data_IF_180507987899
#
_entry.id   IF_180507987899
#
_cell.length_a   1.000
_cell.length_b   1.000
_cell.length_c   1.000
_cell.angle_alpha   90.00
_cell.angle_beta   90.00
_cell.angle_gamma   90.00
#
_symmetry.space_group_name_H-M   'P 1'
#
loop_
_entity.id
_entity.type
_entity.pdbx_description
1 polymer ?
#
# COMPACT_ATOMS: atom_id res chain seq x y z
N UNK A 1 10.54 -20.99 1.88
CA UNK A 1 10.30 -20.63 3.31
C UNK A 1 11.48 -20.43 4.33
N UNK A 2 12.56 -21.56 4.53
CA UNK A 2 13.64 -21.09 5.16
C UNK A 2 14.25 -20.03 5.68
N UNK A 3 14.50 -19.20 3.98
CA UNK A 3 15.30 -18.06 4.13
C UNK A 3 13.98 -16.52 4.42
N UNK A 4 13.22 -16.82 4.55
CA UNK A 4 12.24 -15.66 4.89
C UNK A 4 11.94 -15.76 5.96
N UNK A 5 11.84 -16.72 7.02
CA UNK A 5 12.08 -17.09 8.48
C UNK A 5 13.29 -16.83 8.92
N UNK A 6 14.66 -16.73 8.35
CA UNK A 6 15.68 -15.93 8.69
C UNK A 6 15.44 -14.61 8.70
N UNK A 7 15.34 -13.66 7.65
CA UNK A 7 14.78 -12.32 7.52
C UNK A 7 13.74 -12.02 9.20
N UNK A 8 12.83 -12.63 9.24
CA UNK A 8 11.94 -12.22 10.09
C UNK A 8 12.39 -12.51 11.53
N UNK A 9 13.51 -13.15 11.70
CA UNK A 9 14.59 -13.07 13.23
C UNK A 9 14.64 -12.23 13.59
N UNK A 10 15.05 -11.71 12.69
CA UNK A 10 15.73 -10.05 13.48
C UNK A 10 14.96 -9.32 14.37
N UNK A 11 13.87 -9.22 13.56
CA UNK A 11 12.96 -8.00 14.23
C UNK A 11 12.12 -8.52 15.28
N UNK A 12 13.20 -8.50 16.70
CA UNK A 12 12.39 -9.19 17.82
C UNK A 12 11.30 -7.97 18.59
N UNK A 13 11.23 -6.53 17.97
CA UNK A 13 10.65 -5.37 17.75
C UNK A 13 9.08 -5.05 16.70
N UNK A 14 9.40 -6.07 15.94
CA UNK A 14 8.55 -6.17 14.41
C UNK A 14 9.07 -5.31 13.43
N UNK A 15 10.11 -4.56 13.94
CA UNK A 15 10.30 -3.09 12.73
C UNK A 15 11.82 -3.47 12.43
N UNK A 16 11.68 -3.46 10.96
CA UNK A 16 13.03 -3.36 10.15
C UNK A 16 13.58 -1.87 9.66
N UNK A 17 14.15 -1.35 10.26
CA UNK A 17 14.54 -0.24 9.10
C UNK A 17 15.67 -0.94 8.57
N UNK A 18 15.18 -0.39 7.28
CA UNK A 18 16.13 -0.58 5.98
C UNK A 18 17.17 0.85 5.44
N UNK A 19 17.98 0.46 5.13
CA UNK A 19 18.64 1.76 5.17
C UNK A 19 18.38 3.11 4.85
N UNK A 20 19.49 4.37 5.16
CA UNK A 20 18.30 5.45 3.87
C UNK A 20 18.71 5.13 2.25
N UNK A 21 16.95 5.53 2.06
CA UNK A 21 17.05 5.24 0.37
C UNK A 21 17.44 6.55 -0.14
N UNK A 22 17.65 6.35 -1.52
CA UNK A 22 18.33 7.56 -2.12
C UNK A 22 16.60 8.31 -2.55
N UNK A 23 16.94 9.88 -2.70
CA UNK A 23 16.05 10.53 -3.30
C UNK A 23 14.85 10.89 -2.30
N UNK A 24 15.69 11.69 -0.76
CA UNK A 24 14.72 12.19 -0.30
C UNK A 24 13.54 11.18 1.15
N UNK A 25 13.52 10.21 0.78
CA UNK A 25 13.11 8.94 1.65
C UNK A 25 13.62 9.23 3.30
N UNK A 26 13.39 9.67 4.15
CA UNK A 26 14.38 9.66 5.53
C UNK A 26 14.26 8.52 6.19
N UNK A 27 12.89 7.38 5.94
CA UNK A 27 12.86 6.04 6.40
C UNK A 27 12.38 4.99 6.02
N UNK A 28 12.51 3.88 5.53
CA UNK A 28 11.87 2.68 5.25
C UNK A 28 11.79 1.97 6.87
N UNK A 29 10.39 1.24 6.89
CA UNK A 29 10.38 0.53 7.46
C UNK A 29 9.59 -0.60 6.92
N UNK A 30 9.13 -2.45 7.58
CA UNK A 30 8.39 -3.19 7.27
C UNK A 30 8.04 -4.31 8.89
N UNK A 31 7.30 -4.02 8.67
CA UNK A 31 6.17 -4.33 9.60
C UNK A 31 5.17 -5.54 9.49
N UNK A 32 5.31 -6.68 10.23
CA UNK A 32 4.44 -7.93 9.73
C UNK A 32 2.87 -7.62 10.59
N UNK A 33 2.26 -7.93 10.12
CA UNK A 33 0.76 -7.66 10.52
C UNK A 33 0.26 -9.17 10.31
N UNK A 34 -1.25 -9.28 11.35
CA UNK A 34 -2.20 -10.51 10.74
C UNK A 34 -2.86 -10.01 9.76
N UNK A 35 -3.08 -10.24 8.84
CA UNK A 35 -4.51 -10.12 7.87
C UNK A 35 -5.55 -9.90 9.03
N UNK A 36 -6.22 -11.04 9.64
CA UNK A 36 -7.55 -11.13 10.52
C UNK A 36 -6.87 -9.19 11.72
N UNK A 37 -6.36 -8.97 12.00
CA UNK A 37 -6.36 -7.59 12.66
C UNK A 37 -6.95 -6.18 11.38
N UNK A 38 -6.88 -6.49 10.33
CA UNK A 38 -6.96 -4.99 9.18
C UNK A 38 -8.03 -4.83 9.43
N UNK A 39 -8.76 -3.47 9.63
CA UNK A 39 -9.69 -3.06 9.51
C UNK A 39 -10.19 -2.14 8.30
N UNK A 40 -11.52 -2.80 7.79
CA UNK A 40 -12.36 -2.83 6.75
C UNK A 40 -13.72 -2.17 7.10
N UNK A 41 -13.86 -0.62 6.61
CA UNK A 41 -15.30 -0.23 6.56
C UNK A 41 -15.79 0.21 4.99
N UNK A 42 -16.81 0.37 5.17
CA UNK A 42 -17.72 1.01 3.98
C UNK A 42 -17.54 2.45 4.11
N UNK A 43 -17.57 3.10 4.99
CA UNK A 43 -17.37 4.05 5.27
C UNK A 43 -16.08 4.45 4.62
N UNK A 44 -15.08 4.04 4.52
CA UNK A 44 -13.74 3.88 3.59
C UNK A 44 -13.93 4.35 1.93
N UNK A 45 -14.71 3.44 1.56
CA UNK A 45 -15.24 3.06 0.24
C UNK A 45 -16.08 4.14 -0.13
N UNK A 46 -16.82 4.45 0.70
CA UNK A 46 -18.09 5.66 0.37
C UNK A 46 -17.08 6.89 0.00
N UNK A 47 -15.85 7.17 1.25
CA UNK A 47 -15.26 8.56 0.60
C UNK A 47 -14.94 8.24 -0.74
N UNK A 48 -14.24 7.15 -1.01
CA UNK A 48 -13.77 7.41 -2.71
C UNK A 48 -15.06 7.29 -3.48
N UNK A 49 -16.31 6.87 -2.86
CA UNK A 49 -17.24 7.55 -4.36
C UNK A 49 -17.49 8.88 -4.30
N UNK A 50 -17.47 9.59 -3.09
CA UNK A 50 -18.54 10.84 -2.48
C UNK A 50 -16.58 11.68 -2.93
N UNK A 51 -15.25 11.51 -3.02
CA UNK A 51 -14.72 12.98 -2.69
C UNK A 51 -13.17 12.33 -4.03
N UNK A 52 -13.32 11.34 -4.19
CA UNK A 52 -12.20 10.90 -4.92
C UNK A 52 -12.12 10.75 -6.40
N UNK A 53 -11.54 11.65 -7.33
CA UNK A 53 -11.48 12.25 -8.27
C UNK A 53 -11.34 10.66 -9.24
N UNK A 54 -10.53 9.60 -8.98
CA UNK A 54 -10.28 8.56 -9.99
C UNK A 54 -11.49 7.57 -9.25
N UNK A 55 -12.61 7.67 -9.31
CA UNK A 55 -13.24 6.50 -8.60
C UNK A 55 -14.35 6.85 -10.30
N UNK A 56 -14.41 5.10 -10.43
CA UNK A 56 -14.89 4.95 -11.81
C UNK A 56 -13.59 5.10 -13.13
N UNK A 57 -12.37 5.54 -12.67
CA UNK A 57 -11.73 5.83 -13.88
C UNK A 57 -10.25 5.00 -14.03
N UNK A 58 -9.99 3.76 -12.92
CA UNK A 58 -9.12 3.18 -13.11
C UNK A 58 -9.04 1.67 -12.14
N UNK A 59 -8.61 0.31 -12.90
CA UNK A 59 -8.78 -0.74 -12.65
C UNK A 59 -8.16 -0.85 -11.29
N UNK A 60 -7.30 0.16 -10.41
CA UNK A 60 -7.10 -0.03 -9.23
C UNK A 60 -8.03 0.49 -8.50
N UNK A 61 -8.92 1.27 -8.53
CA UNK A 61 -10.34 1.77 -8.15
C UNK A 61 -11.41 1.47 -7.87
N UNK A 62 -12.56 1.90 -6.88
CA UNK A 62 -14.02 1.24 -7.07
C UNK A 62 -14.21 1.90 -8.33
N UNK A 63 -15.35 1.02 -9.31
CA UNK A 63 -15.33 0.13 -8.77
C UNK A 63 -15.10 -1.20 -9.42
N UNK A 64 -14.40 -1.25 -9.86
CA UNK A 64 -13.21 -2.35 -10.71
C UNK A 64 -12.78 -3.30 -9.74
N UNK A 65 -12.27 -2.44 -8.65
CA UNK A 65 -11.83 -3.44 -7.07
C UNK A 65 -12.89 -4.39 -6.73
N UNK A 66 -14.15 -4.32 -7.07
CA UNK A 66 -15.13 -4.75 -6.56
C UNK A 66 -15.88 -4.62 -5.02
N UNK A 67 -16.60 -5.20 -4.55
CA UNK A 67 -17.33 -4.74 -2.90
C UNK A 67 -16.32 -5.03 -2.21
N UNK A 68 -16.54 -4.50 -0.99
CA UNK A 68 -15.92 -4.48 0.48
C UNK A 68 -15.42 -5.66 0.86
N UNK A 69 -16.76 -5.90 1.13
CA UNK A 69 -16.51 -7.49 1.66
C UNK A 69 -15.65 -8.57 1.05
N UNK A 70 -15.75 -8.57 -0.65
CA UNK A 70 -15.24 -9.94 -1.41
C UNK A 70 -13.74 -9.22 -1.04
N UNK A 71 -13.64 -7.69 -1.56
CA UNK A 71 -12.12 -7.41 -1.06
C UNK A 71 -11.51 -8.04 0.56
N UNK A 72 -12.68 -7.86 1.69
CA UNK A 72 -12.02 -8.42 2.69
C UNK A 72 -12.03 -9.86 2.48
N UNK A 73 -12.66 -10.51 2.02
CA UNK A 73 -12.56 -11.99 2.02
C UNK A 73 -11.22 -12.54 1.21
N UNK A 74 -10.70 -11.73 0.30
CA UNK A 74 -9.65 -11.90 -0.45
C UNK A 74 -8.34 -11.57 0.54
N UNK A 75 -8.52 -10.34 1.22
CA UNK A 75 -7.50 -10.14 1.93
C UNK A 75 -7.28 -11.16 3.08
N UNK A 76 -8.45 -11.16 4.10
CA UNK A 76 -8.26 -12.26 5.05
C UNK A 76 -8.58 -13.96 4.59
N UNK A 77 -7.90 -14.32 3.26
CA UNK A 77 -7.34 -15.82 2.75
C UNK A 77 -6.26 -15.63 2.77
N UNK A 78 -5.25 -14.83 3.13
CA UNK A 78 -3.89 -14.59 3.28
C UNK A 78 -3.52 -15.09 4.64
N UNK A 79 -2.44 -15.67 4.58
CA UNK A 79 -1.91 -16.20 6.03
C UNK A 79 -1.00 -14.96 6.79
N UNK A 80 -0.39 -14.34 5.64
CA UNK A 80 0.69 -13.31 6.12
C UNK A 80 0.25 -11.70 5.78
N UNK A 81 0.55 -10.45 6.16
CA UNK A 81 0.56 -9.58 5.82
C UNK A 81 1.74 -8.45 6.22
N UNK A 82 2.35 -7.94 4.89
CA UNK A 82 3.54 -7.12 5.10
C UNK A 82 3.22 -5.78 4.87
N UNK A 83 3.43 -4.98 6.28
CA UNK A 83 3.42 -3.53 5.96
C UNK A 83 4.52 -2.80 5.46
N UNK A 84 4.32 -2.35 4.16
CA UNK A 84 5.65 -1.51 4.15
C UNK A 84 5.24 0.03 4.61
N UNK A 85 6.37 0.93 4.97
CA UNK A 85 5.97 1.93 4.94
C UNK A 85 7.38 2.96 4.66
N UNK A 86 6.90 4.05 4.02
CA UNK A 86 8.20 4.83 3.63
C UNK A 86 7.71 7.02 4.29
N UNK A 87 8.38 7.31 4.81
CA UNK A 87 8.32 8.48 5.54
C UNK A 87 9.75 8.98 4.87
N UNK A 88 8.57 10.67 4.29
CA UNK A 88 9.35 11.41 3.30
C UNK A 88 9.14 12.98 4.25
N UNK A 89 10.07 13.42 4.73
CA UNK A 89 10.21 14.89 5.13
C UNK A 89 9.61 16.15 3.66
N UNK A 90 8.72 16.75 3.57
CA UNK A 90 8.52 17.89 3.24
C UNK A 90 8.40 19.85 3.09
N UNK A 91 8.59 20.12 2.39
CA UNK A 91 8.38 21.72 3.11
C UNK A 91 6.84 22.28 3.60
N UNK A 92 6.46 21.63 3.03
CA UNK A 92 4.85 21.94 3.60
C UNK A 92 3.58 20.95 3.30
N UNK A 93 3.43 20.26 4.36
CA UNK A 93 2.76 18.97 4.14
C UNK A 93 1.05 19.50 3.60
N UNK A 94 0.36 20.47 3.69
CA UNK A 94 -0.68 21.60 2.53
C UNK A 94 0.15 21.43 0.90
N UNK A 95 1.22 21.55 0.90
CA UNK A 95 1.60 21.62 -0.73
C UNK A 95 1.35 19.83 -1.44
N UNK A 96 -0.14 19.92 -1.70
CA UNK A 96 -0.35 18.55 -2.66
C UNK A 96 0.82 18.38 -3.92
N UNK A 97 1.01 18.97 -4.26
CA UNK A 97 1.89 18.79 -5.56
C UNK A 97 3.53 17.91 -4.61
N UNK A 98 3.23 18.76 -3.91
CA UNK A 98 5.12 18.12 -3.09
C UNK A 98 5.20 16.59 -2.51
N UNK A 99 4.00 16.27 -1.90
CA UNK A 99 3.23 15.51 -0.95
C UNK A 99 3.61 14.38 -1.92
N UNK A 100 2.23 14.21 -2.74
CA UNK A 100 2.47 13.17 -4.60
C UNK A 100 3.53 13.49 -5.13
N UNK A 101 4.54 14.17 -5.14
CA UNK A 101 6.11 13.81 -5.81
C UNK A 101 6.87 12.62 -4.76
N UNK A 102 6.81 12.47 -3.75
CA UNK A 102 7.30 11.69 -2.95
C UNK A 102 6.79 10.29 -3.32
N UNK A 103 5.83 9.89 -3.50
CA UNK A 103 4.77 8.62 -4.07
C UNK A 103 5.54 7.88 -5.24
N UNK A 104 6.47 8.31 -5.94
CA UNK A 104 7.09 7.19 -7.25
C UNK A 104 8.27 6.46 -6.25
N UNK A 105 8.86 7.19 -5.50
CA UNK A 105 10.02 6.13 -4.75
C UNK A 105 9.46 5.41 -3.40
N UNK A 106 7.94 5.74 -2.83
CA UNK A 106 7.54 4.28 -2.54
C UNK A 106 6.71 3.17 -3.07
N UNK A 107 6.62 3.35 -4.21
CA UNK A 107 6.34 2.44 -5.43
C UNK A 107 7.54 1.80 -5.61
N UNK A 108 8.76 2.82 -5.75
CA UNK A 108 9.81 1.46 -6.92
C UNK A 108 10.17 0.85 -5.10
N UNK A 109 9.90 1.34 -3.69
CA UNK A 109 10.23 0.59 -2.88
C UNK A 109 9.49 -0.48 -2.60
N UNK A 110 8.44 -0.28 -2.98
CA UNK A 110 6.95 -1.52 -2.37
C UNK A 110 7.48 -2.63 -3.63
N UNK A 111 7.65 -2.17 -5.05
CA UNK A 111 8.00 -2.79 -6.08
C UNK A 111 9.52 -3.92 -6.00
N UNK A 112 10.19 -3.09 -5.25
CA UNK A 112 11.76 -3.81 -4.74
C UNK A 112 11.41 -4.50 -4.10
N UNK A 113 10.67 -5.04 -2.95
CA UNK A 113 10.22 -6.00 -1.78
C UNK A 113 8.94 -6.76 -2.82
N UNK A 114 7.93 -6.05 -3.54
CA UNK A 114 7.66 -7.34 -4.44
C UNK A 114 8.61 -8.65 -4.94
N UNK A 115 9.71 -7.88 -5.42
CA UNK A 115 10.23 -8.22 -6.63
C UNK A 115 11.23 -9.87 -6.12
N UNK A 116 11.22 -8.91 -4.68
CA UNK A 116 12.18 -9.62 -3.81
C UNK A 116 11.81 -11.35 -2.89
N UNK A 117 10.45 -10.84 -2.64
CA UNK A 117 9.26 -12.42 -2.66
C UNK A 117 9.06 -12.99 -3.48
N UNK A 118 9.32 -12.33 -4.95
CA UNK A 118 8.67 -13.36 -6.18
C UNK A 118 10.18 -14.21 -6.80
N UNK A 119 11.66 -13.26 -6.25
CA UNK A 119 12.58 -14.63 -6.33
C UNK A 119 13.33 -15.57 -5.23
N UNK A 120 12.20 -15.39 -4.18
CA UNK A 120 12.10 -16.21 -3.37
C UNK A 120 11.19 -17.20 -3.59
N UNK A 121 10.20 -17.32 -4.78
CA UNK A 121 9.06 -18.40 -4.88
C UNK A 121 7.80 -17.98 -3.93
N UNK A 122 7.65 -16.50 -3.84
CA UNK A 122 6.42 -16.36 -3.18
C UNK A 122 5.47 -14.98 -4.23
N UNK A 123 4.43 -15.54 -4.33
CA UNK A 123 3.89 -14.04 -5.17
C UNK A 123 2.58 -13.47 -4.44
N UNK A 124 3.08 -11.90 -4.31
CA UNK A 124 2.20 -11.74 -2.98
C UNK A 124 0.80 -10.50 -3.56
N UNK A 125 -0.04 -10.89 -3.58
CA UNK A 125 -1.16 -9.69 -3.73
C UNK A 125 -0.57 -8.05 -2.74
N UNK A 126 -0.49 -7.44 -3.78
CA UNK A 126 -0.11 -5.73 -3.45
C UNK A 126 -1.31 -5.04 -3.36
N UNK A 127 -1.50 -4.51 -2.27
CA UNK A 127 -1.99 -3.03 -2.45
C UNK A 127 -1.03 -1.94 -1.99
N UNK A 128 -1.21 -1.16 -3.11
CA UNK A 128 -0.41 0.25 -2.69
C UNK A 128 -0.77 1.34 -2.21
N UNK A 129 -0.59 2.33 -2.37
CA UNK A 129 -1.41 3.81 -2.10
C UNK A 129 -1.60 4.65 -3.30
N UNK A 130 -2.64 5.47 -3.13
CA UNK A 130 -3.37 6.24 -4.32
C UNK A 130 -3.62 5.43 -5.48
N UNK A 131 -3.78 6.35 -6.58
CA UNK A 131 -4.72 5.14 -7.74
C UNK A 131 -3.71 5.17 -8.44
N UNK A 132 -3.65 4.35 -9.33
CA UNK A 132 -2.36 3.88 -9.95
C UNK A 132 -2.13 5.03 -11.50
N UNK A 133 -1.16 4.95 -11.14
CA UNK A 133 -0.68 6.02 -12.58
C UNK A 133 0.48 5.87 -13.25
N UNK A 134 -0.12 4.13 -13.88
CA UNK A 134 1.32 3.94 -14.95
C UNK A 134 0.68 4.52 -16.64
N UNK A 135 -0.66 4.45 -16.20
CA UNK A 135 -0.86 4.92 -17.87
C UNK A 135 -1.39 5.88 -17.20
N UNK A 136 -1.54 7.26 -18.29
CA UNK A 136 -1.77 8.32 -18.46
C UNK A 136 -3.83 8.16 -18.95
N UNK A 137 -3.93 7.05 -19.84
CA UNK A 137 -5.16 6.80 -19.57
C UNK A 137 -5.53 5.62 -19.48
N UNK A 138 -6.29 5.41 -18.27
CA UNK A 138 -6.31 3.51 -17.42
C UNK A 138 -7.19 3.09 -19.08
N UNK A 139 -7.01 1.81 -19.51
CA UNK A 139 -8.23 1.00 -19.92
C UNK A 139 -9.14 0.74 -19.34
N UNK A 140 -9.44 1.13 -18.32
CA UNK A 140 -10.68 1.20 -17.98
C UNK A 140 -11.47 1.87 -18.22
N UNK A 141 -11.19 3.54 -18.64
CA UNK A 141 -12.68 3.94 -19.52
C UNK A 141 -12.82 3.66 -21.04
N UNK A 142 -12.31 2.50 -21.40
CA UNK A 142 -12.62 2.17 -22.62
C UNK A 142 -12.82 1.05 -22.41
N UNK A 143 -12.74 0.85 -21.40
CA UNK A 143 -13.59 -0.79 -20.99
C UNK A 143 -12.53 -2.33 -22.02
N UNK A 144 -11.31 -1.82 -21.49
CA UNK A 144 -10.54 -3.19 -22.22
C UNK A 144 -9.46 -3.47 -20.69
N UNK A 145 -9.18 -4.71 -20.87
CA UNK A 145 -8.25 -5.10 -19.73
C UNK A 145 -7.29 -4.18 -19.42
N UNK A 146 -6.79 -4.23 -18.23
CA UNK A 146 -5.64 -3.80 -17.83
C UNK A 146 -4.45 -3.92 -18.77
N UNK A 147 -3.53 -3.13 -19.22
CA UNK A 147 -2.64 -3.38 -20.12
C UNK A 147 -1.15 -3.44 -19.21
N UNK A 148 -1.19 -3.34 -17.89
CA UNK A 148 -0.31 -3.96 -16.96
C UNK A 148 -0.40 -4.39 -15.40
N UNK A 149 -1.20 -5.48 -16.06
CA UNK A 149 -1.76 -6.61 -14.78
C UNK A 149 -0.67 -6.69 -14.15
N UNK A 150 0.36 -7.28 -14.08
CA UNK A 150 1.45 -6.91 -13.36
C UNK A 150 2.16 -6.75 -12.86
N UNK A 151 1.94 -5.33 -12.96
CA UNK A 151 2.21 -3.71 -12.14
C UNK A 151 1.58 -3.13 -11.74
N UNK A 152 -0.18 -2.99 -11.91
CA UNK A 152 -1.07 -2.33 -11.35
C UNK A 152 -1.58 -2.95 -9.77
N UNK A 153 -1.19 -2.03 -9.24
CA UNK A 153 -1.41 -2.66 -7.55
C UNK A 153 -2.96 -1.45 -7.21
N UNK A 154 -4.18 -2.27 -6.70
CA UNK A 154 -5.41 -1.62 -5.93
C UNK A 154 -4.69 -0.64 -5.18
N UNK A 155 -5.31 0.84 -4.73
CA UNK A 155 -5.03 1.35 -3.63
C UNK A 155 -5.68 0.60 -2.40
N UNK A 156 -4.92 0.77 -0.78
CA UNK A 156 -4.98 0.13 0.33
C UNK A 156 -6.77 0.66 0.46
N UNK A 157 -7.18 1.87 0.58
CA UNK A 157 -8.50 2.18 1.37
C UNK A 157 -9.35 2.13 -0.51
N UNK A 158 -8.95 1.37 -1.89
CA UNK A 158 -9.83 0.96 -2.38
C UNK A 158 -10.52 -0.21 -2.14
N UNK A 159 -10.36 -1.22 -1.03
CA UNK A 159 -10.23 -2.13 -0.30
C UNK A 159 -11.39 -1.77 0.52
N UNK A 160 -11.12 -0.19 0.73
CA UNK A 160 -12.10 -0.17 2.60
C UNK A 160 -11.55 -0.37 3.29
N UNK A 161 -9.80 -0.77 3.31
CA UNK A 161 -9.14 -0.57 4.23
C UNK A 161 -9.27 0.80 5.44
N UNK A 162 -8.91 0.73 6.33
CA UNK A 162 -8.91 1.62 7.36
C UNK A 162 -7.46 1.95 7.70
N UNK A 163 -6.97 2.38 7.04
CA UNK A 163 -5.11 2.38 7.75
C UNK A 163 -5.14 3.37 9.35
N UNK A 164 -5.85 4.03 9.38
CA UNK A 164 -5.70 4.86 11.24
C UNK A 164 -5.57 3.65 12.12
N UNK A 165 -7.05 2.32 12.87
CA UNK A 165 -6.95 1.75 13.19
C UNK A 165 -6.16 0.30 13.32
N UNK A 166 -5.83 0.36 11.65
CA UNK A 166 -4.96 -0.74 10.76
C UNK A 166 -3.76 -0.67 11.82
N UNK A 167 -3.37 0.89 11.72
CA UNK A 167 -1.72 1.30 11.87
C UNK A 167 -1.54 0.89 13.80
N UNK A 168 -2.60 1.60 14.53
CA UNK A 168 -3.07 1.80 15.92
C UNK A 168 -2.95 0.23 16.30
N UNK A 169 -3.70 -0.38 15.78
CA UNK A 169 -3.91 -2.00 16.11
C UNK A 169 -2.20 -2.87 16.47
N UNK A 170 -1.47 -2.43 15.06
CA UNK A 170 -0.38 -2.83 15.03
C UNK A 170 0.87 -2.20 15.91
N UNK A 171 0.61 -1.23 16.38
CA UNK A 171 1.53 -0.26 17.32
C UNK A 171 2.59 0.91 16.36
N UNK A 172 1.75 0.79 14.80
CA UNK A 172 2.47 2.00 14.32
C UNK A 172 1.53 2.85 14.13
N UNK A 173 2.41 4.20 13.98
CA UNK A 173 1.75 5.81 13.85
C UNK A 173 1.34 6.24 12.20
N UNK A 174 0.02 6.55 11.78
CA UNK A 174 -0.20 6.97 10.76
C UNK A 174 0.58 8.08 10.11
N UNK A 175 0.93 9.11 10.92
CA UNK A 175 2.04 10.47 10.99
C UNK A 175 3.26 10.51 11.87
N UNK A 176 4.26 10.96 11.48
CA UNK A 176 5.02 10.71 12.21
C UNK A 176 6.18 12.39 12.42
N UNK A 177 5.25 13.29 12.84
CA UNK A 177 5.73 14.48 12.48
C UNK A 177 4.94 15.60 11.25
N UNK A 178 5.11 16.69 11.51
CA UNK A 178 4.15 18.38 11.31
C UNK A 178 4.03 18.17 9.77
N UNK A 179 5.40 18.53 9.52
CA UNK A 179 5.79 18.26 7.70
C UNK A 179 6.07 16.51 6.85
N UNK A 180 5.93 15.87 8.22
CA UNK A 180 6.05 14.32 7.43
C UNK A 180 5.28 13.62 6.68
N UNK A 181 5.39 13.43 5.49
CA UNK A 181 4.10 12.19 4.72
C UNK A 181 4.34 10.69 4.70
N UNK A 182 3.89 9.99 4.68
CA UNK A 182 3.96 8.63 5.42
C UNK A 182 3.00 7.83 4.46
N UNK A 183 3.80 7.18 3.71
CA UNK A 183 2.96 5.85 2.28
C UNK A 183 3.10 4.71 3.14
N UNK A 184 2.08 3.82 2.93
CA UNK A 184 1.86 2.30 3.16
C UNK A 184 1.28 2.03 1.81
N UNK A 185 2.19 0.83 2.53
CA UNK A 185 1.49 -0.67 0.97
C UNK A 185 1.28 -2.08 1.81
N UNK A 186 0.77 -2.44 1.43
CA UNK A 186 0.47 -4.20 2.08
C UNK A 186 0.24 -5.54 1.09
N UNK A 187 1.35 -6.24 1.35
CA UNK A 187 1.48 -7.46 0.74
C UNK A 187 0.95 -8.70 1.59
N UNK A 188 0.31 -9.33 0.65
CA UNK A 188 0.01 -10.39 1.34
C UNK A 188 0.10 -11.75 0.46
N UNK A 189 0.28 -12.73 1.70
CA UNK A 189 1.09 -14.03 1.84
C UNK A 189 0.57 -15.42 1.85
#
# INVERSE_FOLDING_TARGET
>A
MRAVKKYWRNCADGSAKIGRAAFGVAAVFLHGADPASLEFSERIRYICSAECPMYGKSWACPPAVGEVKTCEEKCKSYVNCLMIGTIVEVADIANIEETLATRPEHERVTNQVRDLMRDMGVEPYVLSTEACAICENCAYLEGKPCRYPDRMHPCVESHGINLIPTLEENGLEFQYGENIVTWYSLLFF
#
